data_IF_779431723776
#
_entry.id   IF_779431723776
#
_cell.length_a   1.000
_cell.length_b   1.000
_cell.length_c   1.000
_cell.angle_alpha   90.00
_cell.angle_beta   90.00
_cell.angle_gamma   90.00
#
_symmetry.space_group_name_H-M   'P 1'
#
loop_
_entity.id
_entity.type
_entity.pdbx_description
1 polymer ?
#
# COMPACT_ATOMS: atom_id res chain seq x y z
N UNK A 1 -23.47 2.06 -4.15
CA UNK A 1 -23.37 3.36 -3.74
C UNK A 1 -23.04 3.83 -3.12
N UNK A 2 -22.78 3.87 -1.48
CA UNK A 2 -22.45 4.72 -0.69
C UNK A 2 -20.62 4.55 -0.48
N UNK A 3 -20.31 3.26 -0.58
CA UNK A 3 -18.93 2.97 -0.42
C UNK A 3 -17.80 3.34 -1.13
N UNK A 4 -18.02 3.71 -2.07
CA UNK A 4 -16.79 4.52 -3.27
C UNK A 4 -17.17 5.76 -3.14
N UNK A 5 -17.76 6.60 -2.47
CA UNK A 5 -17.69 8.05 -2.05
C UNK A 5 -17.16 8.14 -0.91
N UNK A 6 -16.98 7.15 0.26
CA UNK A 6 -15.60 7.10 1.28
C UNK A 6 -14.54 6.46 0.86
N UNK A 7 -14.25 6.26 -0.01
CA UNK A 7 -13.07 5.96 -0.28
C UNK A 7 -12.18 7.14 -0.58
N UNK A 8 -13.41 8.14 -1.74
CA UNK A 8 -12.36 9.17 -2.42
C UNK A 8 -12.59 10.24 -1.37
N UNK A 9 -13.40 10.50 -0.35
CA UNK A 9 -13.28 11.38 0.99
C UNK A 9 -11.98 10.95 1.99
N UNK A 10 -11.83 9.78 1.87
CA UNK A 10 -10.53 9.27 2.61
C UNK A 10 -9.01 9.27 1.68
N UNK A 11 -8.63 9.14 0.58
CA UNK A 11 -7.69 9.39 -0.29
C UNK A 11 -7.54 11.20 -0.61
N UNK A 12 -8.52 12.09 0.18
CA UNK A 12 -8.35 13.68 -0.15
C UNK A 12 -7.61 13.94 1.14
N UNK A 13 -8.96 13.34 2.20
CA UNK A 13 -7.80 13.66 3.30
C UNK A 13 -6.91 13.01 3.50
N UNK A 14 -6.13 11.73 3.03
CA UNK A 14 -5.00 11.33 3.87
C UNK A 14 -3.83 12.21 2.71
N UNK A 15 -4.26 12.81 1.72
CA UNK A 15 -3.43 13.61 0.53
C UNK A 15 -2.92 14.85 1.13
N UNK A 16 -4.75 15.50 1.40
CA UNK A 16 -4.33 16.28 2.72
C UNK A 16 -3.20 16.49 3.88
N UNK A 17 -3.58 15.60 4.70
CA UNK A 17 -2.76 15.44 5.73
C UNK A 17 -1.22 15.24 5.79
N UNK A 18 -0.89 14.58 4.19
CA UNK A 18 0.66 14.63 3.90
C UNK A 18 1.22 15.40 2.94
N UNK A 19 0.47 15.95 2.33
CA UNK A 19 1.31 17.43 1.94
C UNK A 19 1.07 19.21 2.65
N UNK A 20 -0.05 18.75 2.76
CA UNK A 20 -0.26 20.24 3.92
C UNK A 20 -0.02 20.37 5.12
N UNK A 21 0.57 19.18 5.87
CA UNK A 21 0.75 19.42 7.31
C UNK A 21 1.77 19.41 7.80
N UNK A 22 2.02 19.87 8.52
CA UNK A 22 3.57 20.17 9.11
C UNK A 22 3.91 18.20 10.33
N UNK A 23 3.09 17.84 10.41
CA UNK A 23 3.10 16.58 10.74
C UNK A 23 3.45 15.37 9.76
N UNK A 24 2.90 15.50 8.68
CA UNK A 24 3.26 15.10 7.09
C UNK A 24 4.55 15.42 6.94
N UNK A 25 5.50 16.27 6.80
CA UNK A 25 6.35 16.74 6.48
C UNK A 25 7.63 15.94 7.42
N UNK A 26 7.01 15.92 8.81
CA UNK A 26 8.18 15.34 9.59
C UNK A 26 8.07 13.60 9.54
N UNK A 27 6.57 13.09 9.48
CA UNK A 27 6.86 11.51 8.88
C UNK A 27 8.00 11.42 7.70
N UNK A 28 7.83 11.84 6.77
CA UNK A 28 8.56 11.94 5.23
C UNK A 28 10.02 12.09 5.76
N UNK A 29 10.66 13.04 6.29
CA UNK A 29 12.09 13.15 6.74
C UNK A 29 12.35 12.23 7.11
N UNK A 30 11.84 11.27 8.50
CA UNK A 30 11.79 10.26 9.19
C UNK A 30 12.23 9.17 8.63
N UNK A 31 11.21 9.08 7.27
CA UNK A 31 11.01 8.01 6.57
C UNK A 31 12.08 7.93 5.67
N UNK A 32 12.55 9.14 5.28
CA UNK A 32 14.05 8.89 4.33
C UNK A 32 14.79 8.80 4.96
N UNK A 33 15.54 9.62 6.09
CA UNK A 33 16.22 9.47 7.09
C UNK A 33 16.34 9.75 8.23
N UNK A 34 16.00 8.74 9.52
CA UNK A 34 16.01 8.80 10.69
C UNK A 34 17.37 9.80 11.48
N UNK A 35 18.12 9.18 11.05
CA UNK A 35 19.39 10.02 11.53
C UNK A 35 19.53 11.35 10.96
N UNK A 36 19.43 11.56 9.97
CA UNK A 36 19.28 13.30 9.62
C UNK A 36 18.08 14.36 10.47
N UNK A 37 17.10 12.95 10.32
CA UNK A 37 15.73 13.66 11.25
C UNK A 37 16.31 14.15 12.78
N UNK A 38 17.37 13.20 13.40
CA UNK A 38 17.56 13.42 15.08
C UNK A 38 18.81 15.00 14.64
N UNK A 39 19.31 15.10 14.22
CA UNK A 39 20.55 15.85 13.82
C UNK A 39 19.19 17.05 13.78
N UNK A 40 18.58 17.13 13.06
CA UNK A 40 18.05 18.54 12.52
C UNK A 40 16.69 18.50 13.92
N UNK A 41 17.18 17.93 14.74
CA UNK A 41 16.01 18.27 16.40
C UNK A 41 14.54 17.61 15.98
N UNK A 42 14.62 16.63 15.57
CA UNK A 42 13.10 16.35 15.22
C UNK A 42 13.23 15.16 16.12
N UNK A 43 11.85 15.02 17.15
CA UNK A 43 11.21 13.51 17.82
C UNK A 43 11.08 12.72 17.26
N UNK A 44 11.90 11.44 16.67
CA UNK A 44 11.63 10.62 15.40
C UNK A 44 11.24 9.54 16.39
N UNK A 45 11.29 9.22 17.60
CA UNK A 45 10.26 8.36 18.55
C UNK A 45 8.79 8.79 18.18
N UNK A 46 8.41 9.89 19.08
CA UNK A 46 7.10 9.99 18.78
C UNK A 46 6.40 10.60 17.55
N UNK A 47 7.15 10.81 16.26
CA UNK A 47 6.87 10.86 15.26
C UNK A 47 6.18 9.53 14.63
N UNK A 48 7.51 8.66 14.78
CA UNK A 48 6.71 6.79 14.57
C UNK A 48 5.74 6.22 15.19
N UNK A 49 5.40 6.65 16.46
CA UNK A 49 4.32 6.56 17.28
C UNK A 49 2.98 7.00 16.67
N UNK A 50 3.30 8.51 16.58
CA UNK A 50 2.03 9.43 16.07
C UNK A 50 1.77 8.68 14.39
N UNK A 51 2.72 8.25 13.29
CA UNK A 51 1.93 7.81 12.83
C UNK A 51 1.99 6.36 12.80
N UNK A 52 1.73 5.56 13.38
CA UNK A 52 1.24 3.98 13.88
C UNK A 52 0.25 4.32 14.29
N UNK A 53 -0.65 5.60 15.28
CA UNK A 53 -1.44 5.65 15.84
C UNK A 53 -2.80 6.38 14.34
N UNK A 54 -2.16 7.02 13.99
CA UNK A 54 -2.86 7.50 12.51
C UNK A 54 -3.42 5.66 11.68
N UNK A 55 -2.17 5.53 11.45
CA UNK A 55 -2.35 4.02 10.41
C UNK A 55 -2.99 2.95 11.03
N UNK A 56 -3.10 3.30 12.18
CA UNK A 56 -4.18 2.03 12.92
C UNK A 56 -5.62 2.38 13.12
N UNK A 57 -5.78 4.06 13.70
CA UNK A 57 -6.87 4.67 13.39
C UNK A 57 -7.53 4.20 12.21
N UNK A 58 -6.85 4.41 10.70
CA UNK A 58 -7.58 4.43 9.55
C UNK A 58 -7.74 2.97 9.09
N UNK A 59 -6.96 2.02 9.54
CA UNK A 59 -7.49 0.74 9.17
C UNK A 59 -8.64 0.08 9.90
N UNK A 60 -8.33 0.59 11.34
CA UNK A 60 -10.16 0.35 12.13
C UNK A 60 -10.89 0.90 11.46
N UNK A 61 -11.18 2.13 10.80
CA UNK A 61 -12.37 2.70 10.50
C UNK A 61 -12.29 2.05 9.13
N UNK A 62 -11.18 1.69 8.21
CA UNK A 62 -11.70 0.66 7.26
C UNK A 62 -12.46 -0.35 7.51
N UNK A 63 -12.14 -1.02 8.19
CA UNK A 63 -12.40 -2.30 8.84
C UNK A 63 -13.99 -2.69 9.29
N UNK A 64 -14.16 -1.30 9.99
CA UNK A 64 -15.63 -0.82 10.49
C UNK A 64 -16.45 -0.88 9.31
N UNK A 65 -16.14 0.46 8.43
CA UNK A 65 -16.99 0.63 7.49
C UNK A 65 -17.29 -0.63 6.12
N UNK A 66 -16.74 -1.72 6.19
CA UNK A 66 -16.36 -3.41 5.31
C UNK A 66 -17.17 -3.81 6.21
N UNK A 67 -17.74 -3.72 7.50
CA UNK A 67 -18.52 -4.70 8.43
C UNK A 67 -19.93 -4.31 8.51
N UNK A 68 -19.70 -2.85 8.84
CA UNK A 68 -21.04 -2.54 9.21
C UNK A 68 -21.76 -1.86 7.74
N UNK A 69 -20.88 -1.82 6.66
CA UNK A 69 -21.36 -1.00 5.36
C UNK A 69 -21.88 -2.71 4.04
N UNK A 70 -21.30 -3.51 4.61
CA UNK A 70 -21.37 -4.16 3.12
C UNK A 70 -21.96 -5.73 2.96
N UNK A 71 -21.17 -6.29 4.29
CA UNK A 71 -21.64 -7.41 4.84
C UNK A 71 -22.69 -7.86 5.99
N UNK A 72 -23.16 -6.41 7.02
CA UNK A 72 -23.83 -6.96 7.56
C UNK A 72 -23.76 -7.74 8.56
N UNK A 73 -22.72 -8.78 9.00
CA UNK A 73 -22.62 -9.65 9.95
C UNK A 73 -20.78 -10.23 9.55
N UNK A 74 -20.76 -10.75 10.57
CA UNK A 74 -19.61 -11.07 10.70
C UNK A 74 -18.96 -12.22 10.27
N UNK A 75 -18.37 -12.08 8.91
CA UNK A 75 -18.00 -13.47 7.90
C UNK A 75 -16.41 -13.93 8.47
N UNK A 76 -16.51 -15.14 8.18
CA UNK A 76 -15.35 -15.83 8.50
C UNK A 76 -14.21 -15.19 7.09
N UNK A 77 -13.06 -15.24 7.69
CA UNK A 77 -11.38 -14.37 6.65
C UNK A 77 -12.44 -12.72 6.55
N UNK A 78 -12.74 -12.02 7.63
CA UNK A 78 -13.05 -10.43 7.07
C UNK A 78 -11.52 -9.79 6.46
N UNK A 79 -10.26 -10.23 6.62
CA UNK A 79 -9.38 -10.41 5.89
C UNK A 79 -8.40 -11.21 5.49
N UNK A 80 -8.99 -11.12 3.90
CA UNK A 80 -8.26 -12.71 3.33
C UNK A 80 -7.03 -12.58 2.68
N UNK A 81 -5.98 -11.29 3.47
CA UNK A 81 -4.74 -10.87 3.04
C UNK A 81 -4.90 -9.45 2.26
N UNK A 82 -5.86 -8.78 2.64
CA UNK A 82 -5.65 -7.44 2.17
C UNK A 82 -4.86 -6.28 2.96
N UNK A 83 -4.00 -6.61 3.80
CA UNK A 83 -2.91 -6.31 4.55
C UNK A 83 -1.90 -6.29 3.39
N UNK A 84 -0.93 -7.70 3.06
CA UNK A 84 -0.37 -7.81 2.35
C UNK A 84 -0.36 -7.16 0.91
N UNK A 85 -1.35 -7.28 0.19
CA UNK A 85 -1.98 -6.72 -0.98
C UNK A 85 -1.74 -5.16 -0.98
N UNK A 86 -1.75 -4.66 0.28
CA UNK A 86 -1.80 -2.72 0.52
C UNK A 86 -0.05 -2.60 0.33
N UNK A 87 0.58 -3.74 0.97
CA UNK A 87 2.26 -3.25 1.14
C UNK A 87 2.87 -3.42 -0.41
N UNK A 88 2.13 -4.34 -1.12
CA UNK A 88 2.39 -4.31 -2.87
C UNK A 88 1.89 -3.34 -3.63
N UNK A 89 0.61 -2.42 -2.90
CA UNK A 89 0.17 -1.32 -3.95
C UNK A 89 0.98 -0.10 -3.31
N UNK A 90 1.34 -0.26 -1.67
CA UNK A 90 1.96 0.89 -1.54
C UNK A 90 3.38 1.56 -2.29
N UNK A 91 4.61 0.09 -2.49
CA UNK A 91 5.29 -0.16 -3.31
C UNK A 91 5.38 0.04 -4.55
N UNK A 92 4.47 -0.15 -5.43
CA UNK A 92 4.08 0.19 -6.70
C UNK A 92 3.58 1.38 -6.94
N UNK A 93 3.26 1.93 -5.82
CA UNK A 93 2.28 3.87 -6.05
C UNK A 93 3.74 4.68 -5.45
N UNK A 94 5.12 3.99 -4.89
CA UNK A 94 6.18 4.53 -4.83
C UNK A 94 5.91 5.67 -3.81
N UNK A 95 5.13 5.58 -2.87
CA UNK A 95 4.71 6.27 -1.69
C UNK A 95 4.08 7.72 -1.86
N UNK A 96 3.40 7.61 -3.02
CA UNK A 96 3.03 8.90 -3.79
C UNK A 96 1.79 8.37 -3.48
N UNK A 97 0.52 9.59 -2.47
CA UNK A 97 -0.62 9.46 -2.67
C UNK A 97 -1.64 8.98 -4.22
N UNK A 98 -1.21 9.66 -5.00
CA UNK A 98 -1.82 9.55 -6.24
C UNK A 98 -1.64 7.99 -6.82
N UNK A 99 -0.39 7.72 -7.36
CA UNK A 99 0.40 6.41 -7.73
C UNK A 99 -0.30 5.11 -6.92
N UNK A 100 -0.28 5.39 -5.80
CA UNK A 100 -1.21 4.62 -4.84
C UNK A 100 -2.84 4.14 -4.99
N UNK A 101 -3.51 5.55 -5.48
CA UNK A 101 -4.61 5.29 -6.02
C UNK A 101 -5.09 4.90 -6.98
N UNK A 102 -4.33 4.89 -8.20
CA UNK A 102 -3.94 3.97 -8.84
C UNK A 102 -4.08 2.91 -9.21
N UNK A 103 -2.60 2.29 -8.86
CA UNK A 103 -2.29 0.85 -7.89
C UNK A 103 -3.57 -0.06 -7.37
N UNK A 104 -3.98 0.64 -6.02
CA UNK A 104 -4.90 0.30 -5.62
C UNK A 104 -6.29 -0.03 -6.38
N UNK A 105 -6.46 0.91 -7.19
CA UNK A 105 -7.87 0.60 -8.42
C UNK A 105 -7.56 -0.71 -9.46
N UNK A 106 -6.39 -0.72 -9.89
CA UNK A 106 -6.05 -1.38 -10.64
C UNK A 106 -6.18 -3.05 -9.68
N UNK A 107 -5.49 -3.11 -8.50
CA UNK A 107 -5.47 -4.07 -7.94
C UNK A 107 -7.24 -4.60 -7.34
N UNK A 108 -7.72 -4.01 -7.23
CA UNK A 108 -9.04 -3.73 -6.67
C UNK A 108 -10.48 -4.58 -7.87
N UNK A 109 -10.17 -3.95 -9.27
CA UNK A 109 -10.42 -4.24 -10.49
C UNK A 109 -10.10 -5.48 -10.95
N UNK A 110 -8.65 -6.43 -10.54
CA UNK A 110 -8.29 -7.46 -10.81
C UNK A 110 -8.85 -8.36 -9.88
N UNK A 111 -8.68 -8.09 -8.61
CA UNK A 111 -9.61 -8.89 -7.42
C UNK A 111 -10.96 -9.30 -7.68
N UNK A 112 -11.97 -8.60 -8.40
CA UNK A 112 -13.20 -8.15 -8.55
C UNK A 112 -13.79 -9.37 -9.80
N UNK A 113 -12.59 -8.76 -10.50
CA UNK A 113 -12.49 -9.52 -12.20
C UNK A 113 -12.57 -10.70 -12.23
N UNK A 114 -10.94 -11.39 -11.02
CA UNK A 114 -11.25 -12.71 -10.22
C UNK A 114 -12.60 -13.30 -10.01
N UNK A 115 -13.04 -12.73 -8.54
CA UNK A 115 -14.21 -13.26 -8.46
C UNK A 115 -15.46 -13.87 -9.58
N UNK A 116 -15.16 -12.77 -10.18
CA UNK A 116 -16.27 -12.69 -11.11
C UNK A 116 -15.94 -13.87 -12.19
N UNK A 117 -14.69 -14.22 -12.67
CA UNK A 117 -14.31 -15.33 -13.34
C UNK A 117 -14.42 -16.93 -12.49
N UNK A 118 -14.18 -16.74 -11.53
CA UNK A 118 -14.27 -17.84 -10.58
C UNK A 118 -15.79 -18.43 -10.81
N UNK A 119 -16.86 -17.02 -10.17
CA UNK A 119 -18.31 -17.52 -10.40
C UNK A 119 -19.12 -18.09 -11.70
N UNK A 120 -18.23 -17.58 -12.75
CA UNK A 120 -18.95 -17.93 -13.93
C UNK A 120 -18.50 -18.66 -14.91
N UNK A 121 -16.82 -19.26 -14.59
CA UNK A 121 -15.99 -19.75 -15.75
C UNK A 121 -15.63 -20.71 -14.93
N UNK A 122 -15.68 -20.89 -13.34
CA UNK A 122 -15.03 -22.07 -13.07
C UNK A 122 -13.44 -22.30 -12.68
N UNK A 123 -12.77 -21.02 -12.88
CA UNK A 123 -11.53 -20.28 -12.86
C UNK A 123 -10.67 -20.22 -11.08
N UNK A 124 -10.02 -21.15 -10.35
CA UNK A 124 -9.75 -20.78 -9.24
C UNK A 124 -9.03 -19.23 -8.83
N UNK A 125 -9.44 -18.79 -7.63
CA UNK A 125 -9.20 -17.42 -7.53
C UNK A 125 -7.69 -17.51 -7.33
N UNK A 126 -6.76 -18.28 -7.26
CA UNK A 126 -5.88 -18.56 -7.05
C UNK A 126 -4.74 -17.84 -7.76
N UNK A 127 -5.20 -17.55 -9.48
CA UNK A 127 -4.74 -17.27 -10.72
C UNK A 127 -4.14 -15.68 -10.13
N UNK A 128 -4.98 -14.99 -9.26
CA UNK A 128 -4.71 -13.81 -9.26
C UNK A 128 -3.62 -13.42 -8.07
N UNK A 129 -3.85 -14.10 -7.05
CA UNK A 129 -2.72 -14.06 -6.01
C UNK A 129 -1.32 -14.59 -6.73
N UNK A 130 -0.70 -15.38 -8.07
CA UNK A 130 -0.18 -15.56 -8.97
C UNK A 130 0.54 -14.47 -10.12
N UNK A 131 -0.65 -13.66 -10.43
CA UNK A 131 -0.34 -12.17 -10.95
C UNK A 131 0.02 -11.41 -10.25
N UNK A 132 -0.76 -11.44 -9.24
CA UNK A 132 0.06 -10.19 -7.98
C UNK A 132 1.39 -10.66 -7.65
N UNK A 133 1.71 -11.39 -7.51
CA UNK A 133 3.29 -12.22 -7.19
C UNK A 133 3.69 -12.26 -8.32
N UNK A 134 3.59 -11.94 -9.90
CA UNK A 134 4.73 -11.43 -11.03
C UNK A 134 4.80 -10.18 -10.43
N UNK A 135 3.73 -9.37 -10.65
CA UNK A 135 3.83 -7.80 -10.83
C UNK A 135 4.89 -7.43 -9.92
N UNK A 136 4.62 -7.80 -8.39
CA UNK A 136 5.77 -8.26 -7.47
C UNK A 136 7.31 -8.01 -7.55
N UNK A 137 7.49 -9.40 -8.27
CA UNK A 137 8.80 -9.98 -8.79
C UNK A 137 9.27 -9.04 -10.10
N UNK A 138 8.08 -8.40 -10.70
CA UNK A 138 8.48 -7.18 -11.60
C UNK A 138 9.17 -5.88 -11.61
N UNK A 139 8.64 -5.74 -10.05
CA UNK A 139 8.74 -4.61 -9.42
C UNK A 139 10.17 -4.24 -9.06
N UNK A 140 10.48 -5.58 -7.85
CA UNK A 140 11.27 -5.35 -7.13
C UNK A 140 12.61 -5.83 -8.19
N UNK A 141 12.21 -6.92 -8.93
CA UNK A 141 13.47 -7.38 -9.84
C UNK A 141 14.18 -5.87 -10.56
N UNK A 142 13.37 -4.78 -10.95
CA UNK A 142 14.09 -4.03 -11.39
C UNK A 142 15.59 -3.05 -10.84
N UNK A 143 15.33 -3.28 -9.59
CA UNK A 143 16.68 -2.55 -8.53
C UNK A 143 17.12 -3.54 -8.23
N UNK A 144 17.25 -5.12 -8.37
CA UNK A 144 18.12 -5.71 -7.91
C UNK A 144 18.92 -5.82 -9.55
N UNK A 145 18.12 -6.10 -10.40
CA UNK A 145 18.50 -6.52 -12.17
C UNK A 145 19.95 -5.37 -12.09
N UNK A 146 19.95 -4.22 -11.71
CA UNK A 146 20.72 -2.70 -12.28
C UNK A 146 21.78 -3.02 -10.76
N UNK A 147 21.70 -3.58 -9.55
CA UNK A 147 22.65 -3.84 -8.56
C UNK A 147 23.03 -5.25 -9.21
N UNK A 148 22.62 -6.16 -10.04
CA UNK A 148 23.28 -7.41 -10.50
C UNK A 148 24.64 -7.11 -12.11
N UNK A 149 24.02 -6.07 -12.25
CA UNK A 149 24.62 -5.64 -13.87
C UNK A 149 25.79 -4.63 -13.26
N UNK A 150 25.89 -3.91 -12.72
CA UNK A 150 26.45 -3.08 -11.64
C UNK A 150 27.64 -4.07 -11.02
N UNK A 151 27.47 -4.86 -10.75
CA UNK A 151 28.55 -5.86 -9.76
C UNK A 151 29.39 -6.59 -11.16
N UNK A 152 28.35 -7.01 -11.74
CA UNK A 152 29.30 -7.78 -13.26
C UNK A 152 30.64 -6.72 -14.23
N UNK A 153 29.59 -5.40 -13.92
CA UNK A 153 30.88 -4.84 -14.51
C UNK A 153 32.15 -4.52 -13.65
N UNK A 154 32.06 -4.13 -12.72
CA UNK A 154 33.64 -4.09 -11.32
C UNK A 154 34.05 -5.35 -11.34
N UNK A 155 33.62 -6.67 -11.44
CA UNK A 155 34.19 -7.78 -12.32
C UNK A 155 35.11 -7.89 -12.96
N UNK A 156 34.85 -7.24 -14.38
CA UNK A 156 35.45 -7.34 -15.69
C UNK A 156 36.90 -6.23 -15.76
N UNK A 157 37.06 -5.31 -14.63
CA UNK A 157 37.89 -4.85 -14.53
C UNK A 157 39.42 -5.08 -13.44
N UNK A 158 39.82 -6.26 -13.39
CA UNK A 158 40.95 -6.98 -12.81
C UNK A 158 41.75 -8.02 -14.07
#
# INVERSE_FOLDING_TARGET
MPASSIVVAAVILAHLFLWKRTNGFRLRVVGLNPRAALNAGMNVRGTILFGFLICGALAGLAGFAEVSGVQRRMIENLSPGFGYTAIIVALLGQTNPFGVLAAAFLFAALQIGATTMESAAGVPGTLTTVIQGLVVLFLLGRPALTMLRARLSKGGAR
#
